data_IF_743742913017
#
_entry.id   IF_743742913017
#
_cell.length_a   1.000
_cell.length_b   1.000
_cell.length_c   1.000
_cell.angle_alpha   90.00
_cell.angle_beta   90.00
_cell.angle_gamma   90.00
#
_symmetry.space_group_name_H-M   'P 1'
#
loop_
_entity.id
_entity.type
_entity.pdbx_description
1 polymer ?
#
# COMPACT_ATOMS: atom_id res chain seq x y z
N UNK A 1 -0.41 9.45 72.05
CA UNK A 1 0.44 8.53 70.88
C UNK A 1 -0.12 7.99 69.64
N UNK A 2 -1.03 6.53 70.97
CA UNK A 2 -1.15 5.05 69.29
C UNK A 2 -2.28 5.51 68.50
N UNK A 3 -3.09 7.23 68.71
CA UNK A 3 -4.25 7.25 67.71
C UNK A 3 -3.60 7.88 66.45
N UNK A 4 -2.11 8.61 66.75
CA UNK A 4 -1.59 9.16 65.68
C UNK A 4 -0.54 8.78 64.86
N UNK A 5 -0.40 6.94 65.23
CA UNK A 5 -0.07 6.07 64.46
C UNK A 5 -0.53 5.78 63.89
N UNK A 6 -1.58 5.13 63.86
CA UNK A 6 -2.63 4.60 63.48
C UNK A 6 -3.42 5.73 61.96
N UNK A 7 -3.75 6.94 62.13
CA UNK A 7 -3.65 7.84 60.79
C UNK A 7 -2.23 7.79 60.08
N UNK A 8 -1.33 8.26 60.76
CA UNK A 8 0.21 8.14 59.70
C UNK A 8 0.08 7.03 59.19
N UNK A 9 -0.41 5.23 59.40
CA UNK A 9 -0.19 4.46 58.78
C UNK A 9 -1.37 4.25 57.66
N UNK A 10 -2.61 5.12 57.53
CA UNK A 10 -3.62 4.96 56.32
C UNK A 10 -3.40 5.44 55.54
N UNK A 11 -2.57 6.87 55.98
CA UNK A 11 -2.00 7.58 54.65
C UNK A 11 -1.32 7.13 53.77
N UNK A 12 -0.08 6.63 54.19
CA UNK A 12 0.88 5.67 53.68
C UNK A 12 0.71 4.48 52.86
N UNK A 13 -0.62 4.02 53.15
CA UNK A 13 -1.38 2.56 52.59
C UNK A 13 -2.36 3.33 50.85
N UNK A 14 -2.59 4.72 51.00
CA UNK A 14 -3.27 5.14 49.60
C UNK A 14 -2.54 5.71 48.69
N UNK A 15 -1.37 5.47 48.74
CA UNK A 15 0.33 5.97 47.78
C UNK A 15 -0.05 4.94 46.98
N UNK A 16 0.03 3.67 47.40
CA UNK A 16 0.42 2.18 46.35
C UNK A 16 -0.70 1.92 45.51
N UNK A 17 -2.11 2.48 45.05
CA UNK A 17 -2.56 1.92 43.82
C UNK A 17 -2.60 2.74 42.76
N UNK A 18 -1.66 3.66 42.80
CA UNK A 18 -1.57 4.19 40.87
C UNK A 18 -0.78 2.99 40.49
N UNK A 19 -0.91 1.70 40.37
CA UNK A 19 -0.76 1.24 39.34
C UNK A 19 -1.20 1.73 37.87
N UNK A 20 -0.84 2.27 37.27
CA UNK A 20 -1.09 2.83 35.83
C UNK A 20 -2.22 1.49 35.20
N UNK A 21 -3.55 2.34 35.07
CA UNK A 21 -4.24 1.35 33.83
C UNK A 21 -3.80 1.53 32.64
N UNK A 22 -3.41 0.03 32.47
CA UNK A 22 -2.97 -0.29 31.04
C UNK A 22 -4.12 0.93 29.92
N UNK A 23 -3.21 1.46 29.31
CA UNK A 23 -3.65 2.52 28.19
C UNK A 23 -3.79 1.35 26.77
N UNK A 24 -4.47 1.66 26.40
CA UNK A 24 -5.14 1.25 25.01
C UNK A 24 -5.58 2.74 23.83
N UNK A 25 -4.77 2.01 23.08
CA UNK A 25 -4.90 3.22 21.73
C UNK A 25 -5.26 2.63 20.48
N UNK A 26 -5.51 4.10 19.67
CA UNK A 26 -6.25 3.23 18.31
C UNK A 26 -5.83 4.15 17.69
N UNK A 27 -5.67 3.90 15.72
CA UNK A 27 -5.78 5.23 14.90
C UNK A 27 -6.24 4.15 13.74
N UNK A 28 -6.53 4.92 12.77
CA UNK A 28 -6.69 4.48 11.30
C UNK A 28 -5.19 4.38 10.21
N UNK A 29 -4.85 3.32 10.23
CA UNK A 29 -3.16 3.39 9.97
C UNK A 29 -3.70 3.55 8.21
N UNK A 30 -4.80 3.03 7.19
CA UNK A 30 -4.68 3.63 5.86
C UNK A 30 -4.78 4.78 5.63
N UNK A 31 -5.77 5.70 6.85
CA UNK A 31 -5.82 7.04 6.71
C UNK A 31 -4.32 7.56 6.94
N UNK A 32 -3.87 7.03 7.89
CA UNK A 32 -2.20 7.71 8.44
C UNK A 32 -1.58 7.84 6.44
N UNK A 33 -0.95 6.19 6.24
CA UNK A 33 -0.57 5.81 5.22
C UNK A 33 -0.89 7.19 3.86
N UNK A 34 -2.15 7.54 3.87
CA UNK A 34 -2.75 8.20 2.62
C UNK A 34 -2.40 9.40 2.50
N UNK A 35 -2.37 10.10 3.93
CA UNK A 35 -2.04 11.67 4.41
C UNK A 35 -0.60 11.68 4.06
N UNK A 36 0.09 10.56 4.14
CA UNK A 36 1.93 10.82 3.98
C UNK A 36 2.48 11.22 2.69
N UNK A 37 3.14 12.37 2.44
CA UNK A 37 3.96 13.08 0.93
C UNK A 37 4.67 11.71 0.68
N UNK A 38 5.03 11.02 1.23
CA UNK A 38 5.83 10.12 -0.14
C UNK A 38 4.69 9.17 -0.38
N UNK A 39 3.76 8.39 0.20
CA UNK A 39 3.14 7.95 0.01
C UNK A 39 2.36 8.29 -1.41
N UNK A 40 1.75 9.64 -1.14
CA UNK A 40 1.05 10.34 -2.32
C UNK A 40 2.23 10.29 -3.44
N UNK A 41 3.38 10.46 -3.17
CA UNK A 41 4.14 10.65 -4.82
C UNK A 41 4.09 9.05 -5.00
N UNK A 42 4.48 8.17 -4.43
CA UNK A 42 4.45 7.06 -4.65
C UNK A 42 3.49 6.51 -5.71
N UNK A 43 1.79 7.14 -4.72
CA UNK A 43 1.02 6.97 -5.73
C UNK A 43 0.87 7.22 -6.93
N UNK A 44 1.42 8.75 -7.15
CA UNK A 44 1.52 9.71 -8.56
C UNK A 44 2.49 8.96 -9.19
N UNK A 45 3.11 8.25 -9.17
CA UNK A 45 4.31 7.48 -9.85
C UNK A 45 4.26 5.98 -10.31
N UNK A 46 3.30 5.55 -9.86
CA UNK A 46 2.55 4.01 -9.67
C UNK A 46 1.58 4.49 -10.82
N UNK A 47 0.81 5.48 -11.05
CA UNK A 47 -0.11 5.81 -12.01
C UNK A 47 0.37 6.11 -13.29
N UNK A 48 1.52 7.14 -13.22
CA UNK A 48 2.26 7.53 -14.54
C UNK A 48 2.53 6.67 -15.17
N UNK A 49 3.42 5.15 -14.30
CA UNK A 49 4.01 4.17 -14.60
C UNK A 49 2.74 3.16 -15.52
N UNK A 50 1.65 2.99 -14.57
CA UNK A 50 0.70 2.18 -15.24
C UNK A 50 0.18 2.69 -16.66
N UNK A 51 0.09 3.98 -17.02
CA UNK A 51 -0.48 4.89 -17.99
C UNK A 51 0.31 4.87 -19.12
N UNK A 52 1.58 4.62 -18.34
CA UNK A 52 2.64 4.49 -19.31
C UNK A 52 2.86 2.95 -19.99
N UNK A 53 2.38 1.84 -18.92
CA UNK A 53 2.54 0.68 -19.85
C UNK A 53 0.94 0.09 -20.16
N UNK A 54 0.42 0.53 -20.20
CA UNK A 54 -0.96 0.59 -20.99
C UNK A 54 -0.93 1.02 -22.44
N UNK A 55 -0.65 2.20 -22.10
CA UNK A 55 -0.57 2.73 -23.76
C UNK A 55 0.97 1.97 -24.62
N UNK A 56 1.47 1.37 -23.75
CA UNK A 56 2.51 0.56 -24.58
C UNK A 56 2.18 -0.92 -24.81
N UNK A 57 1.07 -1.26 -24.23
CA UNK A 57 0.37 -2.50 -24.49
C UNK A 57 -0.49 -2.39 -25.82
N UNK A 58 -1.25 -1.32 -25.37
CA UNK A 58 -2.27 -0.53 -26.63
C UNK A 58 -1.63 -0.58 -27.99
N UNK A 59 -0.45 0.38 -27.86
CA UNK A 59 0.25 -0.02 -29.56
C UNK A 59 1.21 -0.69 -29.89
N UNK A 60 1.41 -1.93 -28.86
CA UNK A 60 1.46 -3.47 -29.13
C UNK A 60 0.56 -4.34 -30.16
N UNK A 61 -0.88 -4.27 -29.51
CA UNK A 61 -2.29 -4.62 -30.25
C UNK A 61 -2.29 -3.85 -31.20
N UNK A 62 -2.31 -2.56 -31.50
CA UNK A 62 -2.65 -1.83 -32.65
C UNK A 62 -1.89 -1.85 -34.31
N UNK A 63 -0.93 -2.17 -33.26
CA UNK A 63 0.74 -2.75 -34.86
C UNK A 63 0.31 -4.58 -35.16
N UNK A 64 0.23 -5.33 -34.22
CA UNK A 64 -0.52 -6.74 -34.45
C UNK A 64 -1.93 -6.54 -35.35
N UNK A 65 -2.52 -5.83 -35.23
CA UNK A 65 -3.94 -5.39 -35.94
C UNK A 65 -3.36 -5.11 -37.38
N UNK A 66 -2.80 -4.05 -37.49
CA UNK A 66 -2.16 -3.71 -38.77
C UNK A 66 -1.58 -4.62 -39.51
N UNK A 67 -0.78 -5.46 -38.92
CA UNK A 67 0.01 -6.53 -39.27
C UNK A 67 -0.79 -7.80 -40.15
N UNK A 68 -1.59 -8.44 -38.73
CA UNK A 68 -2.75 -8.94 -39.84
C UNK A 68 -3.58 -8.80 -40.80
N UNK A 69 -3.83 -7.64 -40.68
CA UNK A 69 -4.58 -6.72 -41.57
C UNK A 69 -3.81 -7.06 -43.14
N UNK A 70 -2.49 -6.86 -43.15
CA UNK A 70 -2.03 -6.48 -44.30
C UNK A 70 -1.29 -7.70 -44.68
N UNK A 71 -1.44 -8.97 -43.94
CA UNK A 71 -1.08 -10.35 -43.60
C UNK A 71 -2.09 -11.04 -44.48
N UNK A 72 -3.41 -10.47 -44.46
CA UNK A 72 -4.81 -11.35 -45.09
C UNK A 72 -5.14 -10.74 -46.25
N UNK A 73 -4.85 -9.50 -46.50
CA UNK A 73 -4.98 -8.60 -47.80
C UNK A 73 -3.78 -9.35 -48.81
N UNK A 74 -2.80 -9.36 -48.34
CA UNK A 74 -1.33 -9.88 -48.84
C UNK A 74 -1.39 -10.98 -49.62
N UNK A 75 -2.32 -12.12 -48.70
CA UNK A 75 -2.64 -13.90 -49.00
C UNK A 75 -3.62 -13.57 -50.28
N UNK A 76 -4.55 -12.78 -49.88
CA UNK A 76 -6.14 -12.88 -50.59
C UNK A 76 -5.51 -12.42 -52.21
N UNK A 77 -4.67 -11.29 -52.30
CA UNK A 77 -4.18 -11.18 -53.25
C UNK A 77 -2.82 -11.88 -54.41
N UNK A 78 -2.48 -12.97 -53.65
CA UNK A 78 -1.80 -13.60 -54.38
C UNK A 78 -0.33 -13.20 -54.32
N UNK A 79 0.54 -12.52 -53.49
CA UNK A 79 1.38 -11.70 -53.77
C UNK A 79 2.69 -12.46 -52.96
N UNK A 80 2.30 -13.39 -51.59
CA UNK A 80 3.02 -13.65 -51.32
C UNK A 80 3.10 -15.38 -51.47
N UNK A 81 5.10 -15.70 -51.55
CA UNK A 81 4.99 -17.29 -51.57
C UNK A 81 5.01 -18.40 -50.72
N UNK A 82 4.45 -19.16 -49.94
CA UNK A 82 4.21 -20.13 -49.29
C UNK A 82 5.38 -19.94 -48.25
N UNK A 83 6.65 -19.60 -48.54
CA UNK A 83 7.50 -19.64 -47.55
C UNK A 83 7.40 -17.86 -46.78
N UNK A 84 7.08 -16.81 -47.75
CA UNK A 84 6.87 -15.74 -46.99
C UNK A 84 5.07 -16.12 -45.93
N UNK A 85 4.80 -16.34 -46.23
CA UNK A 85 2.97 -16.89 -45.65
C UNK A 85 3.54 -17.84 -44.13
N UNK A 86 4.14 -19.10 -44.45
CA UNK A 86 4.05 -19.29 -43.08
C UNK A 86 5.63 -18.59 -42.50
N UNK A 87 6.01 -17.58 -42.66
CA UNK A 87 7.15 -16.77 -41.95
C UNK A 87 6.19 -15.67 -41.26
N UNK A 88 5.31 -14.99 -41.94
CA UNK A 88 4.57 -14.07 -41.73
C UNK A 88 3.38 -14.10 -40.20
N UNK A 89 3.31 -15.52 -40.93
CA UNK A 89 2.18 -16.20 -39.49
C UNK A 89 2.45 -16.51 -38.37
N UNK A 90 3.91 -17.31 -38.56
CA UNK A 90 4.77 -17.33 -37.38
C UNK A 90 5.30 -16.47 -36.62
N UNK A 91 5.20 -15.11 -37.62
CA UNK A 91 5.46 -13.26 -36.95
C UNK A 91 4.47 -13.16 -36.41
N UNK A 92 3.56 -12.98 -36.71
CA UNK A 92 2.61 -12.80 -35.93
C UNK A 92 1.65 -13.97 -34.60
N UNK A 93 2.16 -14.95 -34.72
CA UNK A 93 1.75 -15.80 -33.88
C UNK A 93 2.61 -15.75 -32.73
N UNK A 94 4.01 -15.08 -32.82
CA UNK A 94 5.08 -14.91 -31.75
C UNK A 94 4.58 -12.80 -31.33
N UNK A 95 3.99 -12.54 -31.74
CA UNK A 95 3.59 -11.13 -31.72
C UNK A 95 2.55 -11.19 -30.54
N UNK A 96 1.82 -12.35 -31.09
CA UNK A 96 0.50 -12.54 -30.07
C UNK A 96 0.64 -13.18 -28.48
N UNK A 97 1.12 -14.03 -28.39
CA UNK A 97 2.70 -14.17 -27.34
C UNK A 97 3.13 -13.18 -26.64
N UNK A 98 3.67 -12.34 -27.22
CA UNK A 98 4.36 -11.02 -26.41
C UNK A 98 3.88 -10.61 -25.75
N UNK A 99 2.38 -10.18 -26.51
CA UNK A 99 1.31 -9.45 -25.87
C UNK A 99 0.65 -10.00 -24.53
N UNK A 100 0.41 -11.04 -24.80
CA UNK A 100 -0.26 -11.53 -23.45
C UNK A 100 1.09 -11.88 -22.66
N UNK A 101 2.24 -12.26 -22.57
CA UNK A 101 3.36 -11.70 -21.55
C UNK A 101 3.52 -10.64 -21.45
N UNK A 102 3.35 -9.60 -21.97
CA UNK A 102 3.25 -8.16 -21.85
C UNK A 102 2.19 -7.97 -20.64
N UNK A 103 1.10 -8.28 -20.94
CA UNK A 103 -0.35 -7.75 -19.93
C UNK A 103 -0.08 -8.40 -18.39
N UNK A 104 0.82 -10.30 -18.94
CA UNK A 104 1.08 -10.37 -16.93
C UNK A 104 2.33 -9.93 -16.74
N UNK A 105 3.31 -9.16 -17.42
CA UNK A 105 4.04 -8.39 -17.08
C UNK A 105 4.23 -7.28 -16.05
N UNK A 106 2.55 -6.57 -16.98
CA UNK A 106 2.07 -5.49 -16.41
C UNK A 106 1.68 -5.31 -14.85
N UNK A 107 1.05 -6.45 -14.50
CA UNK A 107 0.66 -6.72 -13.27
C UNK A 107 1.62 -7.42 -12.18
N UNK A 108 2.04 -7.90 -12.63
CA UNK A 108 3.67 -8.01 -11.95
C UNK A 108 4.70 -7.10 -11.49
N UNK A 109 4.88 -5.98 -12.29
CA UNK A 109 5.42 -4.99 -12.12
C UNK A 109 5.01 -4.45 -11.47
N UNK A 110 3.80 -3.80 -11.55
CA UNK A 110 3.03 -3.25 -11.15
C UNK A 110 2.72 -3.52 -9.59
N UNK A 111 2.23 -4.28 -9.28
CA UNK A 111 2.66 -5.05 -7.81
C UNK A 111 3.96 -5.41 -7.44
N UNK A 112 5.13 -5.83 -7.69
CA UNK A 112 6.37 -5.63 -7.17
C UNK A 112 7.00 -4.34 -7.14
N UNK A 113 6.48 -3.30 -7.91
CA UNK A 113 7.09 -2.09 -7.35
C UNK A 113 6.05 -1.02 -6.55
N UNK A 114 4.87 -1.27 -6.11
CA UNK A 114 3.82 -0.60 -5.52
C UNK A 114 3.97 -1.14 -4.25
N UNK A 115 4.98 -2.80 -3.85
CA UNK A 115 5.32 -2.96 -2.45
C UNK A 115 6.72 -2.33 -2.18
N UNK A 116 7.78 -2.48 -3.14
CA UNK A 116 8.84 -1.98 -3.07
C UNK A 116 8.42 -0.71 -2.50
N UNK A 117 7.85 0.53 -3.11
CA UNK A 117 7.76 1.69 -2.91
C UNK A 117 6.91 1.72 -1.39
N UNK A 118 6.09 1.43 -1.31
CA UNK A 118 5.61 1.51 -0.05
C UNK A 118 5.59 0.66 1.35
N UNK A 119 6.43 -0.23 1.38
CA UNK A 119 7.29 -1.39 2.32
C UNK A 119 8.29 0.19 3.11
N UNK A 120 9.28 0.78 2.83
CA UNK A 120 9.87 2.13 3.59
C UNK A 120 8.39 2.81 4.70
N UNK A 121 7.57 3.38 3.70
CA UNK A 121 6.68 4.28 4.40
C UNK A 121 5.63 3.28 5.05
N UNK A 122 5.92 1.92 4.73
CA UNK A 122 4.97 1.56 6.22
C UNK A 122 5.62 1.07 7.14
N UNK A 123 6.72 1.48 7.05
CA UNK A 123 8.18 0.84 8.03
C UNK A 123 8.02 2.22 8.97
N UNK A 124 7.93 3.41 8.22
CA UNK A 124 7.89 5.24 9.08
C UNK A 124 6.89 5.00 9.54
N UNK A 125 5.91 4.63 9.27
CA UNK A 125 4.68 4.95 9.54
C UNK A 125 4.55 4.20 10.88
N UNK A 126 4.79 2.65 11.41
CA UNK A 126 4.99 1.71 11.59
C UNK A 126 5.76 2.28 13.33
N UNK A 127 7.23 2.70 12.83
CA UNK A 127 7.90 3.37 13.84
C UNK A 127 7.32 4.71 14.72
N UNK A 128 6.86 5.24 14.13
CA UNK A 128 5.99 6.52 14.50
C UNK A 128 5.07 6.60 15.57
N UNK A 129 4.48 5.13 15.19
CA UNK A 129 3.48 4.76 15.89
C UNK A 129 4.08 4.20 17.77
N UNK A 130 5.17 3.56 17.34
CA UNK A 130 5.91 2.58 18.12
C UNK A 130 6.31 3.60 19.34
N UNK A 131 6.58 4.60 18.72
CA UNK A 131 7.34 5.89 19.36
C UNK A 131 6.27 6.11 20.49
N UNK A 132 5.60 6.93 19.37
CA UNK A 132 4.15 7.65 20.52
C UNK A 132 3.53 6.92 21.36
N UNK A 133 3.31 5.48 21.10
CA UNK A 133 2.78 4.76 21.74
C UNK A 133 3.93 4.39 23.27
N UNK A 134 4.57 4.17 23.12
CA UNK A 134 6.26 3.89 24.19
C UNK A 134 6.22 5.25 24.94
N UNK A 135 6.40 6.51 24.54
CA UNK A 135 6.33 7.86 25.12
C UNK A 135 4.90 7.94 25.40
N UNK A 136 4.16 7.89 25.51
CA UNK A 136 2.48 7.87 26.32
C UNK A 136 1.94 6.62 27.05
N UNK A 137 3.06 5.48 27.30
CA UNK A 137 2.67 4.82 27.86
C UNK A 137 1.46 3.84 27.44
N UNK A 138 1.23 3.64 26.16
CA UNK A 138 0.03 2.95 25.55
C UNK A 138 0.84 1.12 25.66
N UNK A 139 0.03 0.39 25.95
CA UNK A 139 0.56 -1.17 25.75
C UNK A 139 0.05 -1.84 25.15
N UNK A 140 -0.89 -1.41 23.90
CA UNK A 140 -1.58 -1.99 22.64
C UNK A 140 -2.05 -0.59 21.91
N UNK A 141 -1.96 -0.44 20.63
CA UNK A 141 -2.60 0.41 19.84
C UNK A 141 -3.37 -0.69 18.69
N UNK A 142 -4.65 -0.35 18.32
CA UNK A 142 -5.53 -1.12 17.29
C UNK A 142 -5.68 0.17 16.11
N UNK A 143 -5.60 -0.74 14.78
CA UNK A 143 -5.67 -0.49 13.75
C UNK A 143 -7.34 -0.15 13.27
N UNK A 144 -7.76 0.83 13.51
CA UNK A 144 -9.07 1.21 13.03
C UNK A 144 -9.28 0.58 11.17
N UNK A 145 -8.20 0.44 10.69
CA UNK A 145 -9.03 0.33 8.94
C UNK A 145 -9.39 -0.90 8.73
N UNK A 146 -9.11 -1.91 9.69
CA UNK A 146 -9.54 -3.44 9.04
C UNK A 146 -10.82 -3.07 9.55
N UNK A 147 -11.99 -3.67 8.99
CA UNK A 147 -13.28 -3.63 8.45
C UNK A 147 -13.76 -4.33 9.75
N UNK A 148 -14.55 -4.29 10.96
CA UNK A 148 -14.86 -4.62 12.04
C UNK A 148 -13.88 -5.33 13.18
N UNK A 149 -12.57 -4.88 12.98
CA UNK A 149 -12.03 -5.56 13.78
C UNK A 149 -12.42 -4.42 15.37
N UNK A 150 -12.72 -3.15 14.93
CA UNK A 150 -12.83 -2.38 16.21
C UNK A 150 -14.10 -1.72 16.12
N UNK A 151 -15.16 -2.47 16.92
CA UNK A 151 -16.46 -1.61 16.72
C UNK A 151 -16.88 -0.37 17.54
N UNK A 152 -16.09 0.07 18.87
CA UNK A 152 -16.23 0.98 19.19
C UNK A 152 -14.91 1.96 19.67
N UNK A 153 -14.18 2.64 19.57
CA UNK A 153 -12.94 3.50 20.42
C UNK A 153 -13.49 4.81 20.81
N UNK A 154 -12.81 5.21 22.04
CA UNK A 154 -13.08 6.73 22.42
C UNK A 154 -12.30 7.88 21.53
N UNK A 155 -12.65 8.58 21.19
CA UNK A 155 -12.07 9.40 20.69
C UNK A 155 -10.94 10.41 21.02
N UNK A 156 -11.16 10.10 22.95
CA UNK A 156 -9.97 10.48 23.31
C UNK A 156 -8.33 9.57 23.56
N UNK A 157 -8.56 8.46 22.73
CA UNK A 157 -7.44 7.51 22.76
C UNK A 157 -7.29 7.31 21.49
N UNK A 158 -7.26 8.31 20.21
CA UNK A 158 -7.09 8.19 18.86
C UNK A 158 -5.67 8.58 18.73
N UNK A 159 -4.47 8.39 18.64
CA UNK A 159 -3.68 8.33 17.84
C UNK A 159 -2.90 9.16 16.81
N UNK A 160 -3.81 9.56 16.10
CA UNK A 160 -3.71 10.14 14.55
C UNK A 160 -2.75 11.95 14.71
N UNK A 161 -3.36 12.33 15.49
CA UNK A 161 -2.67 13.57 15.66
C UNK A 161 -1.23 13.30 15.70
N UNK A 162 -1.41 13.08 17.49
CA UNK A 162 0.52 12.59 17.98
C UNK A 162 1.30 11.84 16.91
N UNK A 163 0.48 10.82 16.05
CA UNK A 163 1.65 10.20 15.14
C UNK A 163 1.71 11.06 14.11
N UNK A 164 1.00 12.02 13.51
CA UNK A 164 1.12 12.78 12.43
C UNK A 164 1.92 13.88 12.69
N UNK A 165 2.38 14.70 13.99
CA UNK A 165 3.11 15.25 14.26
C UNK A 165 4.35 14.65 14.57
N UNK A 166 4.74 13.22 15.08
CA UNK A 166 6.07 12.76 15.28
C UNK A 166 6.57 12.56 13.83
N UNK A 167 5.79 12.56 12.55
CA UNK A 167 6.12 11.81 11.55
C UNK A 167 6.23 13.81 10.82
N UNK A 168 5.96 14.54 11.58
CA UNK A 168 6.24 15.89 10.79
C UNK A 168 5.08 16.57 9.96
N UNK A 169 4.02 16.19 9.55
CA UNK A 169 2.99 16.14 9.00
C UNK A 169 1.88 16.67 9.80
N UNK A 170 1.00 17.96 8.94
CA UNK A 170 0.11 18.39 9.58
C UNK A 170 -1.54 17.91 9.15
#
# INVERSE_FOLDING_TARGET
MKQILLVSTLVLGSLIALTGQDRYGHLNFGNLIAVMPEAIQANDSLEIMQATMVARGEAMAAQFQRDASAFIKDVQSGTLTPVQQQERQAALEKRQVEIQNFEQEIVQTMGATRNQMLEPIIARAQQAIDDVAKENGYVMVFDTSVFNAVMFADESEDLMDMVKAKLGIE
#
